data_IF_687552623389
#
_entry.id   IF_687552623389
#
_cell.length_a   1.000
_cell.length_b   1.000
_cell.length_c   1.000
_cell.angle_alpha   90.00
_cell.angle_beta   90.00
_cell.angle_gamma   90.00
#
_symmetry.space_group_name_H-M   'P 1'
#
loop_
_entity.id
_entity.type
_entity.pdbx_description
1 polymer ?
#
# COMPACT_ATOMS: atom_id res chain seq x y z
N UNK A 1 37.44 19.93 -31.41
CA UNK A 1 38.27 19.87 -30.82
C UNK A 1 37.52 19.28 -29.62
N UNK A 2 37.73 17.70 -29.06
CA UNK A 2 37.75 17.12 -28.29
C UNK A 2 37.69 17.52 -26.64
N UNK A 3 37.44 17.90 -26.02
CA UNK A 3 37.70 18.16 -24.37
C UNK A 3 37.68 16.95 -23.77
N UNK A 4 38.55 16.52 -23.53
CA UNK A 4 39.19 15.25 -22.29
C UNK A 4 38.68 15.76 -21.13
N UNK A 5 37.37 15.59 -21.13
CA UNK A 5 37.15 15.08 -19.63
C UNK A 5 37.86 13.56 -19.06
N UNK A 6 38.54 13.65 -18.53
CA UNK A 6 39.77 12.62 -17.94
C UNK A 6 38.14 11.88 -16.87
N UNK A 7 38.44 10.91 -16.48
CA UNK A 7 37.64 10.43 -15.20
C UNK A 7 38.41 10.93 -14.09
N UNK A 8 37.38 10.98 -13.62
CA UNK A 8 38.15 11.03 -11.55
C UNK A 8 38.18 9.32 -10.90
N UNK A 9 39.46 8.92 -11.74
CA UNK A 9 40.36 8.32 -10.78
C UNK A 9 41.12 8.63 -9.33
N UNK A 10 39.43 8.53 -8.64
CA UNK A 10 40.17 7.95 -7.05
C UNK A 10 38.70 7.40 -6.48
N UNK A 11 38.16 6.56 -6.83
CA UNK A 11 37.29 5.61 -6.00
C UNK A 11 38.12 4.80 -5.19
N UNK A 12 38.30 5.88 -3.81
CA UNK A 12 39.06 4.97 -2.61
C UNK A 12 38.07 3.59 -2.38
N UNK A 13 38.36 2.39 -2.46
CA UNK A 13 37.58 1.69 -2.04
C UNK A 13 37.69 1.37 -0.84
N UNK A 14 36.64 2.01 -0.39
CA UNK A 14 36.64 1.79 1.37
C UNK A 14 36.50 0.31 1.56
N UNK A 15 37.26 -0.08 2.94
CA UNK A 15 37.30 -1.21 2.94
C UNK A 15 35.94 -1.34 3.83
N UNK A 16 35.08 -2.33 3.43
CA UNK A 16 33.87 -2.52 4.21
C UNK A 16 34.83 -3.06 5.55
N UNK A 17 34.09 -1.75 6.66
CA UNK A 17 34.70 -2.30 7.85
C UNK A 17 33.81 -3.41 8.46
N UNK A 18 34.68 -4.67 8.23
CA UNK A 18 33.40 -5.84 9.07
C UNK A 18 33.92 -5.41 10.07
N UNK A 19 33.05 -5.49 10.89
CA UNK A 19 32.97 -5.36 12.81
C UNK A 19 33.61 -6.94 12.82
N UNK A 20 34.75 -6.36 13.42
CA UNK A 20 35.70 -7.62 13.67
C UNK A 20 35.51 -8.29 14.97
N UNK A 21 35.02 -9.55 14.33
CA UNK A 21 34.74 -10.42 14.71
C UNK A 21 35.76 -11.21 15.94
N UNK A 22 35.28 -10.14 17.24
CA UNK A 22 36.03 -10.52 18.20
C UNK A 22 35.90 -12.10 18.53
N UNK A 23 36.97 -12.74 18.74
CA UNK A 23 36.89 -13.78 19.27
C UNK A 23 36.05 -13.87 20.69
N UNK A 24 35.09 -15.39 20.50
CA UNK A 24 34.40 -15.35 21.58
C UNK A 24 35.62 -15.99 22.77
N UNK A 25 35.38 -15.26 23.98
CA UNK A 25 36.27 -15.94 25.04
C UNK A 25 35.53 -17.44 25.46
N UNK A 26 36.28 -18.00 24.87
CA UNK A 26 36.32 -19.22 25.56
C UNK A 26 35.41 -19.34 27.03
N UNK A 27 34.94 -20.47 27.34
CA UNK A 27 34.17 -20.03 29.10
C UNK A 27 34.99 -20.02 29.95
N UNK A 28 35.40 -19.04 30.09
CA UNK A 28 36.38 -18.55 31.48
C UNK A 28 35.09 -17.71 32.19
N UNK A 29 34.61 -18.08 33.45
CA UNK A 29 33.86 -17.52 34.46
C UNK A 29 34.04 -16.14 34.27
N UNK A 30 32.11 -15.60 33.93
CA UNK A 30 32.37 -13.79 33.51
C UNK A 30 32.85 -13.33 34.85
N UNK A 31 33.84 -13.11 35.53
CA UNK A 31 34.65 -12.50 36.23
C UNK A 31 33.26 -11.07 36.71
N UNK A 32 33.18 -11.54 37.78
CA UNK A 32 32.03 -10.28 38.45
C UNK A 32 32.65 -8.69 38.04
N UNK A 33 32.37 -8.01 37.11
CA UNK A 33 32.80 -6.65 36.59
C UNK A 33 32.51 -5.93 38.35
N UNK A 34 33.38 -5.60 38.82
CA UNK A 34 33.64 -4.95 40.06
C UNK A 34 33.70 -3.42 39.85
N UNK A 35 32.31 -3.18 39.59
CA UNK A 35 32.32 -1.80 39.72
C UNK A 35 32.61 -0.91 40.70
N UNK A 36 32.99 -0.01 41.06
CA UNK A 36 33.61 0.78 42.26
C UNK A 36 32.37 0.97 42.92
N UNK A 37 32.27 1.36 43.79
CA UNK A 37 30.54 1.74 44.69
C UNK A 37 30.11 3.67 43.91
N UNK A 38 31.12 4.01 43.89
CA UNK A 38 31.57 5.41 43.30
C UNK A 38 30.58 5.49 41.71
N UNK A 39 30.87 4.52 40.65
CA UNK A 39 30.46 4.13 39.32
C UNK A 39 29.08 3.87 39.06
N UNK A 40 28.80 3.16 40.12
CA UNK A 40 27.25 2.62 40.47
C UNK A 40 26.38 3.40 41.12
N UNK A 41 26.81 4.60 41.23
CA UNK A 41 26.04 6.09 41.31
C UNK A 41 26.04 6.92 40.25
N UNK A 42 26.98 6.84 39.03
CA UNK A 42 27.21 7.80 38.41
C UNK A 42 26.19 6.82 37.27
N UNK A 43 25.95 5.38 37.01
CA UNK A 43 25.05 4.73 36.16
C UNK A 43 23.89 5.04 36.25
N UNK A 44 23.73 4.79 37.79
CA UNK A 44 22.25 5.30 38.29
C UNK A 44 21.66 6.43 38.13
N UNK A 45 22.55 7.40 38.28
CA UNK A 45 22.14 8.85 37.71
C UNK A 45 22.03 9.09 36.53
N UNK A 46 22.71 7.79 35.35
CA UNK A 46 22.28 8.79 33.93
C UNK A 46 20.93 7.39 33.57
N UNK A 47 20.96 6.31 34.22
CA UNK A 47 19.46 5.71 33.78
C UNK A 47 18.52 6.61 34.49
N UNK A 48 18.53 7.54 35.89
CA UNK A 48 17.42 8.27 35.99
C UNK A 48 17.75 9.15 34.96
N UNK A 49 18.58 10.02 34.66
CA UNK A 49 18.50 10.93 33.75
C UNK A 49 17.69 10.14 32.00
N UNK A 50 18.25 9.38 31.68
CA UNK A 50 17.69 8.60 30.72
C UNK A 50 16.27 8.64 30.61
N UNK A 51 16.07 7.89 31.60
CA UNK A 51 14.33 7.62 32.28
C UNK A 51 13.29 9.21 31.74
N UNK A 52 13.91 10.34 32.64
CA UNK A 52 13.51 11.33 32.37
C UNK A 52 13.61 11.95 30.77
N UNK A 53 14.42 12.01 30.30
CA UNK A 53 14.11 11.89 28.86
C UNK A 53 13.45 11.50 28.38
N UNK A 54 13.34 9.88 28.32
CA UNK A 54 12.00 9.07 27.43
C UNK A 54 10.55 10.10 28.18
N UNK A 55 10.24 10.18 29.72
CA UNK A 55 9.12 10.72 29.72
C UNK A 55 9.09 11.98 29.59
N UNK A 56 10.06 12.97 29.08
CA UNK A 56 9.73 13.73 28.52
C UNK A 56 9.50 14.04 26.70
N UNK A 57 10.00 12.66 25.95
CA UNK A 57 9.90 12.53 24.51
C UNK A 57 8.09 12.13 24.46
N UNK A 58 7.89 11.18 25.33
CA UNK A 58 7.01 10.91 25.46
C UNK A 58 5.57 12.13 25.08
N UNK A 59 5.38 12.95 26.00
CA UNK A 59 4.76 14.19 26.21
C UNK A 59 4.94 15.21 24.66
N UNK A 60 6.23 14.86 24.18
CA UNK A 60 6.16 15.61 22.93
C UNK A 60 5.48 15.25 22.07
N UNK A 61 5.60 13.39 22.11
CA UNK A 61 4.98 12.92 20.83
C UNK A 61 3.48 13.07 21.43
N UNK A 62 2.89 12.48 22.39
CA UNK A 62 1.34 13.14 22.51
C UNK A 62 1.07 14.95 22.24
N UNK A 63 1.91 15.46 22.38
CA UNK A 63 1.62 17.12 22.06
C UNK A 63 2.17 17.31 20.88
N UNK A 64 2.48 16.59 19.79
CA UNK A 64 2.26 16.25 18.55
C UNK A 64 1.40 15.69 17.44
N UNK A 65 0.99 14.15 18.43
CA UNK A 65 0.22 13.57 18.48
C UNK A 65 -1.72 14.26 18.34
N UNK A 66 -1.72 14.61 19.47
CA UNK A 66 -2.64 15.25 19.86
C UNK A 66 -3.26 16.35 18.34
N UNK A 67 -4.47 15.80 17.84
CA UNK A 67 -5.13 16.64 16.74
C UNK A 67 -5.54 18.44 17.15
N UNK A 68 -4.78 19.14 16.20
CA UNK A 68 -5.21 20.06 16.15
C UNK A 68 -6.82 20.44 16.43
N UNK A 69 -7.36 21.60 17.42
CA UNK A 69 -8.45 21.58 17.78
C UNK A 69 -9.44 22.02 16.11
N UNK A 70 -10.76 21.83 15.83
CA UNK A 70 -11.35 21.65 14.50
C UNK A 70 -11.45 23.57 14.13
N UNK A 71 -11.26 23.24 13.14
CA UNK A 71 -11.02 24.81 12.72
C UNK A 71 -12.47 25.45 12.99
N UNK A 72 -13.32 25.08 13.10
CA UNK A 72 -14.80 25.44 13.14
C UNK A 72 -15.21 26.06 15.13
N UNK A 73 -13.76 25.86 16.05
CA UNK A 73 -14.31 26.66 17.06
C UNK A 73 -14.31 28.09 17.16
N UNK A 74 -15.02 29.17 17.37
CA UNK A 74 -15.07 30.47 17.37
C UNK A 74 -13.97 30.60 18.72
N UNK A 75 -14.28 29.74 19.23
CA UNK A 75 -12.94 30.18 20.81
C UNK A 75 -12.08 29.86 21.32
N UNK A 76 -11.34 28.49 19.76
CA UNK A 76 -10.22 28.37 20.01
C UNK A 76 -8.79 29.15 20.22
N UNK A 77 -9.16 30.33 19.36
CA UNK A 77 -8.15 31.90 19.07
C UNK A 77 -7.95 32.31 20.75
N UNK A 78 -9.14 31.71 21.90
CA UNK A 78 -8.75 32.38 22.65
C UNK A 78 -8.59 31.96 24.18
N UNK A 79 -8.38 30.64 24.18
CA UNK A 79 -7.82 29.79 24.93
C UNK A 79 -9.06 29.14 26.21
N UNK A 80 -9.94 29.37 25.49
CA UNK A 80 -11.64 29.29 26.46
C UNK A 80 -11.49 27.31 26.15
N UNK A 81 -11.37 26.37 27.15
CA UNK A 81 -12.29 25.06 27.06
C UNK A 81 -13.20 25.20 26.18
N UNK A 82 -12.70 24.09 24.85
CA UNK A 82 -14.14 24.27 23.75
C UNK A 82 -14.87 22.77 24.61
N UNK A 83 -15.87 22.70 23.97
CA UNK A 83 -17.15 21.50 24.56
C UNK A 83 -16.43 19.91 24.98
N UNK A 84 -15.57 19.80 25.72
CA UNK A 84 -14.78 18.24 26.30
C UNK A 84 -15.96 17.83 26.61
N UNK A 85 -16.55 16.80 25.97
CA UNK A 85 -17.26 16.07 26.08
C UNK A 85 -18.59 15.16 25.29
N UNK A 86 -18.44 16.30 23.85
CA UNK A 86 -18.79 15.34 22.77
C UNK A 86 -18.26 14.11 22.59
N UNK A 87 -18.90 12.56 22.09
CA UNK A 87 -18.00 11.91 22.32
C UNK A 87 -17.49 12.09 20.69
N UNK A 88 -16.12 11.56 20.35
CA UNK A 88 -15.70 11.64 19.19
C UNK A 88 -15.88 11.35 18.06
N UNK A 89 -16.39 11.85 16.89
CA UNK A 89 -17.37 11.19 15.63
C UNK A 89 -16.24 10.21 15.59
N UNK A 90 -17.33 8.90 15.33
CA UNK A 90 -16.67 7.66 14.48
C UNK A 90 -15.65 8.09 13.75
N UNK A 91 -14.31 7.47 13.58
CA UNK A 91 -13.49 7.58 12.81
C UNK A 91 -13.66 7.15 11.23
N UNK A 92 -13.67 7.79 10.50
CA UNK A 92 -13.83 7.00 9.22
C UNK A 92 -13.50 5.91 8.74
N UNK A 93 -14.45 4.99 8.13
CA UNK A 93 -13.34 3.48 8.05
C UNK A 93 -12.18 3.94 7.31
N UNK A 94 -11.32 3.03 7.04
CA UNK A 94 -9.61 3.08 6.49
C UNK A 94 -10.06 2.37 5.13
N UNK A 95 -10.01 3.09 4.06
CA UNK A 95 -10.06 2.71 2.67
C UNK A 95 -9.14 1.39 2.55
N UNK A 96 -9.87 0.02 2.67
CA UNK A 96 -9.20 -1.14 2.20
C UNK A 96 -9.41 -1.47 0.32
N UNK A 97 -8.94 -1.80 -0.37
CA UNK A 97 -8.73 -2.36 -2.02
C UNK A 97 -9.88 -3.23 -1.82
N UNK A 98 -10.71 -3.08 -2.93
CA UNK A 98 -12.05 -4.38 -2.93
C UNK A 98 -11.75 -5.65 -3.04
N UNK A 99 -10.63 -5.71 -3.82
CA UNK A 99 -9.88 -7.41 -3.49
C UNK A 99 -9.13 -8.07 -2.35
N UNK A 100 -9.29 -7.10 -1.06
CA UNK A 100 -9.17 -7.24 -0.26
C UNK A 100 -10.65 -7.83 0.77
N UNK A 101 -11.41 -7.56 0.41
CA UNK A 101 -12.78 -7.95 0.72
C UNK A 101 -13.56 -9.16 0.49
N UNK A 102 -14.19 -9.83 1.46
CA UNK A 102 -14.87 -11.14 1.45
C UNK A 102 -16.13 -11.17 1.29
N UNK A 103 -17.21 -12.22 1.02
CA UNK A 103 -18.26 -12.77 0.70
C UNK A 103 -19.07 -11.57 0.08
N UNK A 104 -20.03 -10.99 0.89
CA UNK A 104 -21.31 -9.98 1.16
C UNK A 104 -20.78 -8.47 0.99
N UNK A 105 -19.32 -8.56 1.93
CA UNK A 105 -19.32 -6.73 1.52
C UNK A 105 -18.06 -6.61 0.34
N UNK A 106 -17.51 -7.83 -0.41
CA UNK A 106 -16.84 -7.66 -1.67
C UNK A 106 -18.22 -7.31 -2.77
N UNK A 107 -19.15 -7.89 -2.65
CA UNK A 107 -20.30 -8.29 -3.78
C UNK A 107 -21.43 -6.67 -3.35
N UNK A 108 -21.30 -6.07 -2.09
CA UNK A 108 -21.82 -4.77 -1.55
C UNK A 108 -21.15 -3.54 -2.19
N UNK A 109 -19.66 -3.61 -1.74
CA UNK A 109 -19.03 -3.01 -2.96
C UNK A 109 -18.75 -2.70 -4.05
N UNK A 110 -18.84 -4.10 -4.82
CA UNK A 110 -18.93 -4.17 -6.25
C UNK A 110 -19.98 -3.38 -6.92
N UNK A 111 -21.11 -3.62 -6.23
CA UNK A 111 -22.73 -3.44 -6.44
C UNK A 111 -22.23 -1.54 -7.11
N UNK A 112 -22.32 -0.99 -5.33
CA UNK A 112 -21.90 0.70 -5.63
C UNK A 112 -20.87 0.47 -5.82
N UNK A 113 -19.47 -0.02 -6.94
CA UNK A 113 -18.65 0.52 -7.72
C UNK A 113 -19.31 0.83 -9.06
N UNK A 114 -20.30 -0.32 -9.21
CA UNK A 114 -20.57 -0.76 -10.55
C UNK A 114 -21.50 0.39 -10.98
N UNK A 115 -22.48 0.76 -10.32
CA UNK A 115 -23.61 1.95 -9.93
C UNK A 115 -22.70 3.05 -10.85
N UNK A 116 -21.80 3.49 -9.67
CA UNK A 116 -20.57 4.84 -9.79
C UNK A 116 -19.98 4.85 -11.36
N UNK A 117 -19.85 3.35 -11.76
CA UNK A 117 -18.96 3.38 -13.44
C UNK A 117 -20.10 3.54 -14.43
N UNK A 118 -21.14 3.08 -14.23
CA UNK A 118 -22.25 3.21 -15.17
C UNK A 118 -22.87 4.28 -15.46
N UNK A 119 -23.36 4.90 -14.37
CA UNK A 119 -23.65 6.15 -13.96
C UNK A 119 -23.69 7.63 -14.15
N UNK A 120 -22.13 7.41 -13.48
CA UNK A 120 -21.57 8.79 -13.44
C UNK A 120 -20.15 8.51 -14.70
N UNK A 121 -19.06 7.26 -14.43
CA UNK A 121 -17.78 7.47 -15.11
C UNK A 121 -17.47 7.30 -16.80
N UNK A 122 -18.48 5.98 -17.26
CA UNK A 122 -19.00 5.65 -18.31
C UNK A 122 -19.53 6.83 -19.24
N UNK A 123 -20.66 7.73 -18.33
CA UNK A 123 -21.75 8.53 -18.95
C UNK A 123 -20.95 9.90 -19.27
N UNK A 124 -19.71 10.14 -18.49
CA UNK A 124 -19.15 11.69 -18.32
C UNK A 124 -18.01 11.28 -18.99
N UNK A 125 -17.21 10.49 -18.93
CA UNK A 125 -15.74 9.97 -19.14
C UNK A 125 -15.48 8.89 -20.26
N UNK A 126 -16.32 8.22 -20.74
CA UNK A 126 -16.65 7.42 -21.71
C UNK A 126 -16.48 7.91 -23.02
N UNK A 127 -15.62 8.11 -23.69
CA UNK A 127 -15.39 8.38 -24.79
C UNK A 127 -15.66 7.26 -25.45
N UNK A 128 -15.68 6.95 -27.11
CA UNK A 128 -16.38 6.39 -28.06
C UNK A 128 -14.95 4.88 -27.91
N UNK A 129 -15.80 4.03 -28.18
CA UNK A 129 -15.25 2.78 -28.08
C UNK A 129 -14.41 2.53 -29.54
N UNK A 130 -13.22 2.34 -29.33
CA UNK A 130 -12.50 2.25 -30.69
C UNK A 130 -11.50 0.84 -30.16
N UNK A 131 -10.57 0.37 -31.39
CA UNK A 131 -9.21 -0.05 -31.02
C UNK A 131 -8.55 0.66 -30.27
N UNK A 132 -8.36 2.02 -30.28
CA UNK A 132 -7.29 3.20 -29.63
C UNK A 132 -7.76 2.59 -27.80
N UNK A 133 -8.98 2.51 -27.30
CA UNK A 133 -9.55 2.87 -26.61
C UNK A 133 -10.55 1.82 -25.97
N UNK A 134 -10.30 0.64 -25.69
CA UNK A 134 -11.71 -0.65 -25.65
C UNK A 134 -12.15 -0.35 -24.78
N UNK A 135 -13.46 -1.29 -24.35
CA UNK A 135 -14.52 -1.42 -23.59
C UNK A 135 -14.91 -2.63 -23.15
N UNK A 136 -15.04 -3.09 -22.01
CA UNK A 136 -15.71 -4.25 -21.70
C UNK A 136 -17.07 -3.73 -21.06
N UNK A 137 -18.24 -4.41 -21.29
CA UNK A 137 -19.32 -4.71 -20.36
C UNK A 137 -19.41 -5.33 -19.41
N UNK A 138 -18.93 -6.29 -19.38
CA UNK A 138 -18.34 -7.20 -18.42
C UNK A 138 -17.30 -6.98 -18.13
N UNK A 139 -16.71 -5.58 -17.48
CA UNK A 139 -15.49 -5.09 -17.01
C UNK A 139 -15.28 -6.02 -15.44
N UNK A 140 -16.68 -6.20 -14.73
CA UNK A 140 -16.72 -6.91 -13.53
C UNK A 140 -15.55 -8.46 -13.20
N UNK A 141 -15.53 -8.85 -14.77
CA UNK A 141 -14.85 -10.17 -14.65
C UNK A 141 -13.56 -10.07 -14.91
N UNK A 142 -12.93 -8.84 -14.89
CA UNK A 142 -11.29 -8.20 -15.10
C UNK A 142 -10.77 -8.11 -13.69
N UNK A 143 -10.67 -8.61 -12.95
CA UNK A 143 -9.73 -7.90 -11.69
C UNK A 143 -8.92 -7.01 -11.25
N UNK A 144 -8.25 -6.62 -12.50
CA UNK A 144 -7.08 -5.49 -12.45
C UNK A 144 -7.87 -4.30 -12.60
N UNK A 145 -8.76 -4.63 -13.99
CA UNK A 145 -9.94 -3.46 -13.89
C UNK A 145 -10.87 -3.24 -12.96
N UNK A 146 -11.12 -4.30 -11.94
CA UNK A 146 -11.83 -3.38 -10.67
C UNK A 146 -10.69 -3.14 -9.89
N UNK A 147 -9.89 -3.22 -9.92
CA UNK A 147 -9.09 -2.57 -8.89
C UNK A 147 -8.61 -1.00 -9.29
N UNK A 148 -8.38 -1.00 -10.60
CA UNK A 148 -8.52 0.35 -11.20
C UNK A 148 -9.72 0.95 -10.77
N UNK A 149 -10.65 0.93 -11.42
CA UNK A 149 -11.74 1.46 -11.09
C UNK A 149 -12.21 1.82 -9.53
N UNK A 150 -11.85 0.49 -8.61
CA UNK A 150 -12.08 0.77 -7.29
C UNK A 150 -11.25 1.59 -6.55
N UNK A 151 -9.87 1.98 -7.03
CA UNK A 151 -9.21 2.84 -6.77
C UNK A 151 -9.31 4.28 -7.17
N UNK A 152 -9.84 4.49 -8.42
CA UNK A 152 -10.23 5.67 -9.14
C UNK A 152 -11.54 6.28 -8.01
N UNK A 153 -12.21 5.19 -8.07
CA UNK A 153 -13.58 5.73 -7.15
C UNK A 153 -13.59 6.23 -5.65
N UNK A 154 -12.10 5.53 -5.15
CA UNK A 154 -11.99 5.82 -3.56
C UNK A 154 -11.19 7.69 -4.00
N UNK A 155 -10.29 7.53 -4.98
CA UNK A 155 -9.83 8.79 -5.06
C UNK A 155 -10.43 9.77 -5.46
N UNK A 156 -11.88 9.54 -5.90
CA UNK A 156 -13.11 10.79 -6.22
C UNK A 156 -13.57 11.10 -5.18
N UNK A 157 -13.97 9.66 -4.06
CA UNK A 157 -14.56 10.26 -2.85
C UNK A 157 -13.41 11.16 -2.18
N UNK A 158 -12.42 10.83 -2.19
CA UNK A 158 -11.71 12.37 -0.93
C UNK A 158 -11.90 13.59 -1.87
N UNK A 159 -11.38 13.37 -3.13
CA UNK A 159 -11.28 14.63 -3.90
C UNK A 159 -12.73 15.40 -3.86
N UNK A 160 -13.57 14.59 -4.18
CA UNK A 160 -15.02 15.77 -3.66
C UNK A 160 -15.03 16.04 -2.55
N UNK A 161 -14.84 15.42 -1.54
CA UNK A 161 -14.65 15.73 -0.17
C UNK A 161 -14.73 17.81 -0.29
N UNK A 162 -15.40 17.88 1.17
CA UNK A 162 -15.24 19.39 1.10
C UNK A 162 -13.48 20.02 1.79
N UNK A 163 -13.55 19.00 2.18
CA UNK A 163 -11.70 19.44 3.30
C UNK A 163 -10.92 19.32 1.97
N UNK A 164 -11.10 19.09 0.98
CA UNK A 164 -10.19 18.99 -0.29
C UNK A 164 -10.38 19.97 -0.96
N UNK A 165 -10.96 21.21 -0.45
CA UNK A 165 -10.79 22.62 -1.19
C UNK A 165 -11.65 22.65 -2.72
N UNK A 166 -11.60 23.77 -3.18
CA UNK A 166 -12.24 23.96 -4.46
C UNK A 166 -11.56 23.18 -5.50
N UNK A 167 -10.31 23.43 -4.91
CA UNK A 167 -9.59 22.45 -6.74
C UNK A 167 -9.26 20.90 -6.34
N UNK A 168 -10.33 20.35 -5.04
CA UNK A 168 -9.80 19.12 -5.20
C UNK A 168 -10.78 18.07 -6.85
N UNK A 169 -11.41 18.64 -6.94
CA UNK A 169 -11.60 18.02 -8.27
C UNK A 169 -10.83 17.83 -9.64
N UNK A 170 -10.19 19.21 -8.98
CA UNK A 170 -9.62 19.02 -10.54
C UNK A 170 -8.17 18.65 -10.40
N UNK A 171 -7.59 18.03 -9.15
CA UNK A 171 -6.54 17.91 -8.64
C UNK A 171 -7.13 16.49 -9.18
N UNK A 172 -7.92 15.81 -8.60
CA UNK A 172 -9.09 14.35 -8.69
C UNK A 172 -8.32 13.82 -10.56
N UNK A 173 -8.71 15.16 -11.64
CA UNK A 173 -8.85 14.65 -13.18
C UNK A 173 -7.54 14.13 -13.29
N UNK A 174 -6.32 15.44 -12.97
CA UNK A 174 -4.98 15.39 -13.55
C UNK A 174 -4.48 14.37 -12.53
N UNK A 175 -4.68 13.51 -11.13
CA UNK A 175 -3.56 12.82 -11.10
C UNK A 175 -4.18 11.45 -10.86
N UNK A 176 -5.72 11.14 -10.85
CA UNK A 176 -6.38 10.11 -11.10
C UNK A 176 -6.94 9.56 -12.24
N UNK A 177 -8.07 10.55 -12.50
CA UNK A 177 -8.96 10.21 -13.67
C UNK A 177 -7.93 9.59 -14.97
N UNK A 178 -6.98 10.68 -15.20
CA UNK A 178 -6.41 10.94 -16.79
C UNK A 178 -5.78 9.54 -16.96
N UNK A 179 -5.32 9.31 -15.64
CA UNK A 179 -4.10 8.36 -15.72
C UNK A 179 -4.60 6.80 -15.62
N UNK A 180 -5.72 6.55 -14.71
CA UNK A 180 -6.83 5.36 -14.38
C UNK A 180 -7.19 5.20 -15.94
N UNK A 181 -8.04 6.50 -16.84
CA UNK A 181 -8.45 5.88 -17.91
C UNK A 181 -7.82 5.33 -18.97
N UNK A 182 -6.53 6.29 -19.23
CA UNK A 182 -5.46 5.72 -20.14
C UNK A 182 -4.40 4.48 -19.96
N UNK A 183 -4.46 3.72 -18.84
CA UNK A 183 -4.47 2.76 -18.28
C UNK A 183 -5.65 1.47 -18.56
N UNK A 184 -6.71 1.91 -18.35
CA UNK A 184 -7.66 0.67 -17.95
C UNK A 184 -7.56 0.23 -19.75
N UNK A 185 -8.16 1.60 -20.38
CA UNK A 185 -8.64 1.93 -22.06
C UNK A 185 -7.68 2.00 -22.93
N UNK A 186 -5.97 1.23 -22.55
CA UNK A 186 -5.25 1.57 -23.28
C UNK A 186 -5.14 0.36 -24.73
N UNK A 187 -5.12 0.91 -25.64
CA UNK A 187 -5.07 -0.32 -26.60
C UNK A 187 -4.31 -2.15 -26.67
N UNK A 188 -3.20 -1.77 -25.62
CA UNK A 188 -2.62 -2.88 -25.00
C UNK A 188 -2.71 -3.45 -23.48
N UNK A 189 -3.92 -2.60 -22.88
CA UNK A 189 -4.29 -2.55 -21.54
C UNK A 189 -4.95 -4.14 -21.11
N UNK A 190 -5.79 -3.72 -19.95
CA UNK A 190 -6.69 -5.11 -19.67
C UNK A 190 -7.60 -5.32 -20.36
N UNK A 191 -8.31 -4.62 -21.06
CA UNK A 191 -9.37 -4.37 -21.85
C UNK A 191 -9.19 -4.91 -23.72
N UNK A 192 -7.80 -4.78 -23.77
CA UNK A 192 -7.37 -4.79 -25.14
C UNK A 192 -8.02 -6.14 -26.09
N UNK A 193 -8.53 -7.52 -25.19
CA UNK A 193 -8.98 -8.55 -26.15
C UNK A 193 -10.57 -8.16 -26.07
N UNK A 194 -11.41 -7.09 -25.48
CA UNK A 194 -13.05 -6.90 -25.29
C UNK A 194 -13.12 -6.15 -26.54
N UNK A 195 -14.49 -5.71 -26.29
CA UNK A 195 -14.97 -4.69 -27.44
C UNK A 195 -14.38 -3.40 -27.48
N UNK A 196 -14.00 -3.45 -29.12
CA UNK A 196 -13.27 -2.74 -29.92
C UNK A 196 -14.12 -1.86 -30.51
N UNK A 197 -15.00 -2.09 -31.35
CA UNK A 197 -16.67 -2.04 -32.06
C UNK A 197 -17.98 -2.08 -31.26
N UNK A 198 -18.42 -0.78 -30.97
CA UNK A 198 -19.99 -0.67 -30.38
C UNK A 198 -20.85 -1.90 -30.48
N UNK A 199 -21.02 -1.90 -32.10
CA UNK A 199 -21.63 -3.41 -33.20
C UNK A 199 -21.44 -4.28 -32.73
N UNK A 200 -20.12 -4.80 -32.06
CA UNK A 200 -19.57 -6.44 -32.19
C UNK A 200 -18.97 -6.26 -30.68
N UNK A 201 -20.09 -6.63 -29.60
CA UNK A 201 -19.97 -6.98 -28.59
C UNK A 201 -18.62 -8.17 -28.65
N UNK A 202 -17.40 -7.80 -27.40
CA UNK A 202 -16.32 -9.09 -27.53
C UNK A 202 -16.06 -8.96 -25.89
N UNK A 203 -16.07 -10.27 -25.13
CA UNK A 203 -15.85 -10.29 -23.85
C UNK A 203 -14.48 -11.46 -24.05
N UNK A 204 -13.35 -10.85 -23.38
CA UNK A 204 -12.39 -12.22 -23.62
C UNK A 204 -11.35 -11.16 -22.34
N UNK A 205 -11.24 -12.64 -21.20
CA UNK A 205 -10.00 -12.23 -20.30
C UNK A 205 -9.00 -13.05 -20.67
N UNK A 206 -7.76 -12.23 -20.56
CA UNK A 206 -6.22 -12.54 -21.22
C UNK A 206 -5.76 -12.88 -19.61
N UNK A 207 -4.94 -14.11 -19.88
CA UNK A 207 -4.64 -15.12 -18.69
C UNK A 207 -3.28 -13.75 -18.12
N UNK A 208 -2.80 -14.00 -16.88
CA UNK A 208 -1.97 -13.38 -16.38
C UNK A 208 -0.69 -14.27 -16.72
N UNK A 209 0.70 -13.57 -16.77
CA UNK A 209 1.69 -13.96 -16.41
C UNK A 209 1.99 -14.88 -15.49
N UNK A 210 3.07 -16.06 -16.34
CA UNK A 210 3.05 -16.88 -14.59
C UNK A 210 3.68 -15.77 -13.69
N UNK A 211 3.46 -16.58 -12.33
CA UNK A 211 4.14 -16.35 -11.10
C UNK A 211 6.09 -16.65 -11.22
N UNK A 212 6.93 -15.94 -10.52
CA UNK A 212 8.24 -16.28 -10.84
C UNK A 212 8.57 -17.54 -10.10
N UNK A 213 9.58 -17.78 -10.76
CA UNK A 213 9.83 -19.70 -10.46
C UNK A 213 10.64 -19.48 -8.90
N UNK A 214 11.15 -18.21 -8.21
CA UNK A 214 10.91 -18.54 -6.79
C UNK A 214 9.66 -18.59 -5.82
N UNK A 215 8.40 -18.72 -6.59
CA UNK A 215 7.43 -19.03 -5.44
C UNK A 215 6.92 -20.56 -6.02
N UNK A 216 7.54 -21.13 -7.13
CA UNK A 216 7.43 -22.18 -7.74
C UNK A 216 7.68 -23.39 -6.93
N UNK A 217 9.16 -23.00 -6.57
CA UNK A 217 10.01 -23.86 -6.23
C UNK A 217 9.62 -23.91 -4.67
N UNK A 218 8.81 -23.25 -4.25
CA UNK A 218 8.02 -23.71 -2.66
C UNK A 218 6.91 -24.64 -2.68
N UNK A 219 6.61 -25.48 -4.02
CA UNK A 219 5.23 -25.67 -3.84
C UNK A 219 5.04 -27.29 -4.57
N UNK A 220 6.24 -27.74 -4.66
CA UNK A 220 6.46 -28.77 -5.41
C UNK A 220 6.03 -30.03 -4.09
N UNK A 221 5.30 -30.84 -4.00
CA UNK A 221 4.67 -31.23 -2.98
C UNK A 221 5.51 -32.93 -3.61
N UNK A 222 6.13 -33.59 -2.60
CA UNK A 222 7.18 -34.86 -2.62
C UNK A 222 6.03 -35.93 -3.44
N UNK A 223 5.62 -36.61 -4.50
CA UNK A 223 4.75 -37.34 -5.33
C UNK A 223 5.85 -38.78 -5.12
N UNK A 224 5.80 -39.22 -3.64
CA UNK A 224 6.75 -40.90 -3.23
C UNK A 224 5.95 -41.69 -3.95
N UNK A 225 5.76 -41.56 -6.03
CA UNK A 225 4.95 -42.98 -6.01
C UNK A 225 5.79 -44.36 -5.11
N UNK A 226 4.65 -45.18 -4.80
CA UNK A 226 4.80 -46.20 -4.34
C UNK A 226 4.67 -47.53 -5.51
N UNK A 227 5.49 -48.27 -6.19
CA UNK A 227 4.80 -49.10 -7.18
C UNK A 227 4.11 -50.60 -6.60
N UNK A 228 2.71 -50.22 -6.17
CA UNK A 228 1.91 -50.91 -5.69
C UNK A 228 1.94 -51.95 -6.99
N UNK A 229 1.68 -53.50 -6.66
CA UNK A 229 1.71 -54.79 -7.65
C UNK A 229 0.06 -55.25 -8.16
N UNK A 230 0.14 -55.47 -9.15
CA UNK A 230 -1.07 -55.81 -9.62
C UNK A 230 -1.51 -57.34 -9.50
N UNK A 231 -3.16 -57.54 -8.81
CA UNK A 231 -3.58 -58.08 -8.32
C UNK A 231 -4.75 -58.36 -9.17
N UNK A 232 -4.17 -60.23 -9.49
CA UNK A 232 -4.91 -60.70 -10.81
C UNK A 232 -6.67 -61.04 -9.93
N UNK A 233 -7.22 -61.18 -11.78
CA UNK A 233 -8.78 -61.24 -11.98
C UNK A 233 -8.59 -62.58 -12.61
N UNK A 234 -9.09 -63.27 -12.40
CA UNK A 234 -9.68 -64.34 -13.25
C UNK A 234 -11.53 -64.34 -13.24
N UNK A 235 -11.99 -64.21 -14.45
CA UNK A 235 -13.65 -64.33 -14.60
C UNK A 235 -14.18 -64.46 -15.97
#
# INVERSE_FOLDING_TARGET
MPESINPPEDAGTEPAHTPDSHPLPEEGELEPVRVPEAGLASIQADVAKLTARFADHDRQIDTLSAAPPPPDSPFGAYGLPGFAGLPAAPAPPEPRPILELEDEEYEDELDALSDWVDDFLVRVYGAEVTTAAPWCEQWQEHEDVVAWLHALWLAYQQHKDAEAGLSGLFVWHRDFLTHAMATVRAAGGPLSACMTDPDRPAHRVLPGPRPSNRTTSAEEPEEREEPGAPGQASG
#
